data_IF_963467475699
#
_entry.id   IF_963467475699
#
_cell.length_a   1.000
_cell.length_b   1.000
_cell.length_c   1.000
_cell.angle_alpha   90.00
_cell.angle_beta   90.00
_cell.angle_gamma   90.00
#
_symmetry.space_group_name_H-M   'P 1'
#
loop_
_entity.id
_entity.type
_entity.pdbx_description
1 polymer ?
#
# COMPACT_ATOMS: atom_id res chain seq x y z
N UNK A 1 -5.79 -28.29 25.95
CA UNK A 1 -4.56 -28.05 25.93
C UNK A 1 -4.80 -26.80 24.31
N UNK A 2 -5.11 -24.93 24.44
CA UNK A 2 -5.65 -24.20 23.13
C UNK A 2 -3.96 -23.89 23.28
N UNK A 3 -3.47 -24.10 22.23
CA UNK A 3 -2.38 -23.21 21.67
C UNK A 3 -2.49 -22.07 21.44
N UNK A 4 -2.29 -20.75 22.43
CA UNK A 4 -2.75 -19.44 21.57
C UNK A 4 -1.65 -19.14 20.68
N UNK A 5 -1.97 -18.89 19.48
CA UNK A 5 -1.21 -18.06 18.74
C UNK A 5 -0.69 -17.13 18.80
N UNK A 6 0.32 -16.79 18.80
CA UNK A 6 0.74 -15.42 19.14
C UNK A 6 1.34 -14.70 17.80
N UNK A 7 0.35 -13.90 17.15
CA UNK A 7 0.21 -13.09 16.43
C UNK A 7 1.48 -11.84 16.87
N UNK A 8 2.66 -12.10 15.84
CA UNK A 8 3.57 -11.26 15.57
C UNK A 8 3.62 -9.33 16.14
N UNK A 9 2.99 -8.65 16.85
CA UNK A 9 2.45 -7.42 16.04
C UNK A 9 3.31 -6.48 16.75
N UNK A 10 3.88 -5.61 14.81
CA UNK A 10 5.56 -5.03 15.26
C UNK A 10 4.36 -4.25 15.97
N UNK A 11 5.24 -3.23 16.53
CA UNK A 11 4.59 -2.13 17.47
C UNK A 11 5.52 -1.05 16.74
N UNK A 12 4.24 0.25 16.14
CA UNK A 12 4.82 1.40 15.97
C UNK A 12 5.96 1.95 17.03
N UNK A 13 6.67 2.90 16.93
CA UNK A 13 7.68 3.38 17.87
C UNK A 13 6.86 4.04 19.33
N UNK A 14 5.60 4.60 18.92
CA UNK A 14 4.61 5.07 19.75
C UNK A 14 3.63 3.80 20.71
N UNK A 15 4.61 3.02 20.16
CA UNK A 15 4.07 1.42 21.16
C UNK A 15 2.40 1.21 20.96
N UNK A 16 1.82 1.58 19.70
CA UNK A 16 0.40 1.23 19.27
C UNK A 16 0.20 0.41 18.25
N UNK A 17 -0.29 -0.50 18.12
CA UNK A 17 -0.62 -1.62 17.68
C UNK A 17 -1.38 -1.50 16.02
N UNK A 18 -0.67 -1.60 15.63
CA UNK A 18 -1.49 -1.76 13.86
C UNK A 18 -1.47 -3.35 13.53
N UNK A 19 -2.79 -3.51 13.11
CA UNK A 19 -2.61 -4.50 11.86
C UNK A 19 -2.81 -4.45 10.74
N UNK A 20 -2.13 -4.48 9.43
CA UNK A 20 -1.72 -3.46 8.36
C UNK A 20 -2.78 -4.81 7.57
N UNK A 21 -2.52 -6.04 7.79
CA UNK A 21 -4.37 -6.45 7.38
C UNK A 21 -5.10 -5.96 7.11
N UNK A 22 -5.92 -5.40 8.52
CA UNK A 22 -7.12 -4.54 8.73
C UNK A 22 -7.18 -3.42 7.30
N UNK A 23 -5.91 -2.24 7.93
CA UNK A 23 -5.15 -1.18 6.83
C UNK A 23 -5.56 -1.84 4.95
N UNK A 24 -5.00 -3.00 4.53
CA UNK A 24 -4.96 -3.62 3.64
C UNK A 24 -6.54 -3.62 2.90
N UNK A 25 -7.14 -4.12 3.83
CA UNK A 25 -8.85 -4.27 3.29
C UNK A 25 -9.84 -3.60 3.46
N UNK A 26 -9.37 -2.61 3.95
CA UNK A 26 -10.23 -1.01 3.72
C UNK A 26 -9.80 -0.21 2.71
N UNK A 27 -8.60 0.20 2.74
CA UNK A 27 -7.97 0.79 1.07
C UNK A 27 -8.25 -0.19 0.13
N UNK A 28 -8.31 -2.02 -0.15
CA UNK A 28 -8.71 -2.46 -1.13
C UNK A 28 -10.17 -2.25 -1.93
N UNK A 29 -10.90 -1.45 -0.98
CA UNK A 29 -12.11 -0.88 -1.64
C UNK A 29 -11.81 0.69 -2.79
N UNK A 30 -10.92 0.98 -2.74
CA UNK A 30 -10.50 1.98 -3.66
C UNK A 30 -10.53 1.45 -5.11
N UNK A 31 -11.20 1.58 -5.78
CA UNK A 31 -11.41 1.55 -7.32
C UNK A 31 -9.81 1.65 -8.24
N UNK A 32 -8.84 2.40 -8.06
CA UNK A 32 -7.58 2.79 -8.00
C UNK A 32 -6.68 1.46 -8.01
N UNK A 33 -7.12 0.43 -6.97
CA UNK A 33 -6.25 -0.47 -6.12
C UNK A 33 -6.72 -1.44 -6.67
N UNK A 34 -5.72 -2.21 -7.74
CA UNK A 34 -6.26 -3.98 -7.43
C UNK A 34 -5.50 -4.68 -6.52
N UNK A 35 -4.18 -4.63 -6.01
CA UNK A 35 -3.72 -5.26 -4.84
C UNK A 35 -2.61 -4.09 -4.09
N UNK A 36 -2.42 -4.28 -3.02
CA UNK A 36 -1.49 -3.51 -1.92
C UNK A 36 -1.16 -4.34 -0.98
N UNK A 37 0.00 -3.71 -0.27
CA UNK A 37 0.57 -4.01 0.76
C UNK A 37 1.16 -2.92 1.78
N UNK A 38 1.15 -3.03 2.40
CA UNK A 38 1.24 -1.90 3.95
C UNK A 38 2.59 -2.16 4.65
N UNK A 39 3.31 -1.83 4.53
CA UNK A 39 4.81 -2.26 5.26
C UNK A 39 4.58 -1.28 6.84
N UNK A 40 4.89 -1.78 7.67
CA UNK A 40 5.31 -1.40 8.80
C UNK A 40 6.87 -1.38 9.49
N UNK A 41 7.49 -0.55 9.71
CA UNK A 41 8.74 -0.65 10.48
C UNK A 41 8.48 -0.09 11.72
N UNK A 42 8.74 -1.35 12.83
CA UNK A 42 9.09 -0.20 14.00
C UNK A 42 10.30 0.62 14.16
N UNK A 43 10.95 1.02 13.32
CA UNK A 43 11.95 2.20 13.70
C UNK A 43 11.21 4.06 12.98
N UNK A 44 10.12 3.50 12.37
CA UNK A 44 9.46 4.48 12.10
C UNK A 44 8.25 4.84 12.67
N UNK A 45 7.81 6.37 12.43
CA UNK A 45 6.76 6.73 12.66
C UNK A 45 5.26 6.56 12.27
N UNK A 46 5.53 6.20 11.02
CA UNK A 46 4.55 6.28 10.07
C UNK A 46 4.89 4.80 9.00
N UNK A 47 3.22 4.85 8.58
CA UNK A 47 3.21 3.37 7.28
C UNK A 47 3.47 3.94 6.29
N UNK A 48 4.28 2.82 5.49
CA UNK A 48 3.70 3.15 3.64
C UNK A 48 3.09 2.18 3.35
N UNK A 49 3.12 2.22 1.87
CA UNK A 49 2.16 0.91 1.49
C UNK A 49 2.99 1.07 -0.28
N UNK A 50 2.90 -0.17 -1.06
CA UNK A 50 3.16 -0.47 -2.48
C UNK A 50 2.04 -0.89 -2.54
N UNK A 51 1.59 -0.14 -3.86
CA UNK A 51 0.16 -0.38 -4.59
C UNK A 51 0.56 -1.04 -6.39
N UNK A 52 -0.47 -2.08 -6.47
CA UNK A 52 -0.74 -2.24 -7.50
C UNK A 52 -1.82 -1.61 -8.28
N UNK A 53 -1.84 -0.89 -9.42
CA UNK A 53 -2.85 -0.17 -9.97
C UNK A 53 -4.21 -0.90 -10.50
N UNK A 54 -5.14 -0.67 -10.83
CA UNK A 54 -5.79 -1.14 -11.51
C UNK A 54 -6.19 -0.18 -13.09
N UNK A 55 -5.77 -0.86 -13.99
CA UNK A 55 -5.02 -0.40 -15.07
C UNK A 55 -6.33 0.29 -15.66
N UNK A 56 -7.10 -0.58 -15.86
CA UNK A 56 -8.68 0.04 -16.43
C UNK A 56 -8.88 1.10 -15.99
N UNK A 57 -9.35 1.19 -14.52
CA UNK A 57 -9.84 2.44 -14.02
C UNK A 57 -9.04 3.56 -14.21
N UNK A 58 -7.30 3.74 -13.66
CA UNK A 58 -6.32 4.50 -14.01
C UNK A 58 -6.68 4.80 -15.63
N UNK A 59 -6.94 4.27 -16.58
CA UNK A 59 -6.79 4.89 -18.09
C UNK A 59 -8.05 5.37 -17.96
N UNK A 60 -9.52 5.36 -17.25
CA UNK A 60 -10.83 5.72 -17.41
C UNK A 60 -10.58 7.11 -16.69
N UNK A 61 -10.06 6.77 -15.54
CA UNK A 61 -9.74 8.11 -14.83
C UNK A 61 -8.64 9.39 -15.57
N UNK A 62 -7.52 9.04 -16.06
CA UNK A 62 -6.90 9.81 -16.71
C UNK A 62 -7.71 10.63 -18.09
N UNK A 63 -8.24 9.78 -18.87
CA UNK A 63 -9.10 10.32 -19.85
C UNK A 63 -10.34 10.78 -19.44
N UNK A 64 -11.18 11.23 -18.37
CA UNK A 64 -11.91 12.05 -17.95
C UNK A 64 -11.20 13.31 -17.12
N UNK A 65 -9.98 13.11 -16.48
CA UNK A 65 -9.34 14.37 -16.15
C UNK A 65 -8.65 15.07 -17.71
N UNK A 66 -8.77 14.39 -18.77
CA UNK A 66 -8.32 14.81 -20.07
C UNK A 66 -6.60 15.19 -20.08
N UNK A 67 -6.24 13.87 -19.79
CA UNK A 67 -4.86 12.98 -19.98
C UNK A 67 -5.18 12.35 -21.47
N UNK A 68 -4.16 12.75 -22.35
CA UNK A 68 -3.70 11.47 -23.23
C UNK A 68 -2.77 10.54 -22.82
N UNK A 69 -2.68 9.62 -23.68
CA UNK A 69 -1.47 8.83 -23.84
C UNK A 69 -0.50 9.14 -23.60
N UNK A 70 0.13 10.01 -24.08
CA UNK A 70 1.75 10.83 -23.94
C UNK A 70 2.17 11.23 -22.46
N UNK A 71 0.75 12.09 -21.77
CA UNK A 71 0.75 12.57 -20.46
C UNK A 71 0.97 11.43 -19.67
N UNK A 72 0.50 10.17 -20.03
CA UNK A 72 0.10 8.98 -19.04
C UNK A 72 1.49 8.79 -18.62
N UNK A 73 2.40 8.99 -19.20
CA UNK A 73 4.14 8.37 -19.43
C UNK A 73 4.57 9.42 -18.74
N UNK A 74 4.15 10.54 -18.53
CA UNK A 74 5.37 11.85 -17.58
C UNK A 74 5.21 11.23 -16.12
N UNK A 75 6.50 11.61 -15.48
CA UNK A 75 6.95 11.96 -13.57
C UNK A 75 6.00 12.70 -13.29
N UNK A 76 5.07 14.18 -13.98
CA UNK A 76 3.91 14.67 -13.25
C UNK A 76 2.77 14.19 -13.13
N UNK A 77 2.40 13.41 -13.84
CA UNK A 77 1.25 12.73 -14.37
C UNK A 77 1.55 11.68 -12.94
N UNK A 78 2.08 10.61 -12.99
CA UNK A 78 2.70 9.77 -11.46
C UNK A 78 2.81 10.12 -10.21
N UNK A 79 3.20 11.34 -10.63
CA UNK A 79 3.05 11.73 -8.72
C UNK A 79 1.49 12.94 -8.79
N UNK A 80 0.96 13.32 -9.62
CA UNK A 80 0.10 13.57 -9.78
C UNK A 80 -1.70 12.19 -9.14
N UNK A 81 -1.58 10.77 -9.70
CA UNK A 81 -2.37 9.80 -9.50
C UNK A 81 -1.63 9.23 -8.18
N UNK A 82 -0.32 9.65 -7.89
CA UNK A 82 -0.05 9.33 -6.23
C UNK A 82 -1.12 9.89 -5.13
N UNK A 83 -0.94 10.96 -5.79
CA UNK A 83 -1.58 12.04 -4.51
C UNK A 83 -3.06 11.55 -4.28
N UNK A 84 -3.61 11.41 -5.79
CA UNK A 84 -5.24 11.11 -6.17
C UNK A 84 -5.50 9.70 -5.20
N UNK A 85 -4.81 9.01 -5.74
CA UNK A 85 -5.55 7.91 -4.91
C UNK A 85 -4.69 7.46 -3.43
N UNK A 86 -3.77 8.03 -2.66
CA UNK A 86 -3.48 8.91 -1.40
C UNK A 86 -4.72 9.47 -0.33
N UNK A 87 -5.15 10.27 -1.25
CA UNK A 87 -6.38 11.03 -0.98
C UNK A 87 -7.42 10.33 -0.63
N UNK A 88 -7.55 9.41 -2.48
CA UNK A 88 -8.84 8.75 -1.62
C UNK A 88 -8.62 7.70 -0.62
N UNK A 89 -7.37 6.88 -0.33
CA UNK A 89 -6.78 6.36 0.59
C UNK A 89 -7.40 6.64 1.94
N UNK A 90 -7.01 7.85 2.03
CA UNK A 90 -7.34 8.42 3.45
C UNK A 90 -8.59 8.50 3.85
N UNK A 91 -9.66 9.00 2.51
CA UNK A 91 -11.20 9.50 2.74
C UNK A 91 -11.84 7.80 3.26
N UNK A 92 -11.29 6.85 2.08
CA UNK A 92 -11.35 5.85 2.66
C UNK A 92 -11.51 4.74 4.44
N UNK A 93 -10.19 5.65 4.44
CA UNK A 93 -9.71 5.09 5.80
C UNK A 93 -10.60 5.83 6.76
N UNK A 94 -10.74 6.98 6.74
CA UNK A 94 -11.51 7.76 7.60
C UNK A 94 -12.84 7.49 8.05
N UNK A 95 -13.94 7.15 6.78
CA UNK A 95 -15.14 6.98 6.72
C UNK A 95 -14.88 5.54 7.23
N UNK A 96 -13.99 4.40 7.12
CA UNK A 96 -14.13 3.28 8.48
C UNK A 96 -13.36 3.58 9.25
N UNK A 97 -13.26 4.69 10.24
CA UNK A 97 -12.62 4.46 11.08
C UNK A 97 -11.42 4.30 11.51
N UNK A 98 -10.80 4.20 10.58
CA UNK A 98 -8.99 3.78 10.96
C UNK A 98 -8.34 5.28 11.30
N UNK A 99 -7.58 5.58 12.24
CA UNK A 99 -6.54 6.53 13.33
C UNK A 99 -6.00 7.29 12.57
N UNK A 100 -5.60 8.21 12.68
CA UNK A 100 -4.52 9.07 12.26
C UNK A 100 -3.05 7.90 11.65
N UNK A 101 -2.83 7.58 12.96
CA UNK A 101 -1.38 6.35 12.71
C UNK A 101 -1.66 5.43 11.69
N UNK A 102 -3.03 4.94 11.83
CA UNK A 102 -3.32 3.30 10.58
C UNK A 102 -3.29 4.38 8.96
N UNK A 103 -3.21 5.85 8.94
CA UNK A 103 -3.04 6.52 7.85
C UNK A 103 -1.44 5.73 7.10
N UNK A 104 -1.38 5.25 5.70
CA UNK A 104 -0.32 5.48 5.51
C UNK A 104 0.05 6.71 5.13
N UNK A 105 1.46 7.11 5.08
CA UNK A 105 1.76 8.41 4.53
C UNK A 105 2.68 8.38 3.67
N UNK A 106 3.05 7.74 2.75
CA UNK A 106 3.48 8.06 1.24
C UNK A 106 2.83 6.46 0.46
N UNK A 107 3.03 6.44 -0.60
CA UNK A 107 2.55 5.40 -1.87
C UNK A 107 3.56 5.16 -2.59
N UNK A 108 4.02 4.21 -3.17
CA UNK A 108 4.48 3.73 -4.34
C UNK A 108 4.23 2.84 -5.34
N UNK A 109 4.40 2.76 -6.78
CA UNK A 109 3.47 1.23 -7.49
C UNK A 109 4.53 0.65 -7.85
N UNK A 110 4.02 -0.41 -7.99
CA UNK A 110 4.48 -1.56 -8.52
C UNK A 110 4.12 -2.33 -9.58
N UNK A 111 4.95 -2.85 -10.51
CA UNK A 111 4.16 -3.45 -11.88
C UNK A 111 3.97 -5.01 -11.96
N UNK A 112 4.75 -5.57 -10.50
CA UNK A 112 4.36 -6.70 -10.96
C UNK A 112 3.46 -7.45 -9.89
N UNK A 113 2.60 -8.03 -9.88
CA UNK A 113 1.05 -8.04 -9.43
C UNK A 113 2.01 -9.77 -8.38
N UNK A 114 1.14 -9.67 -6.56
CA UNK A 114 1.41 -10.47 -6.05
C UNK A 114 0.78 -11.74 -6.39
N UNK A 115 1.27 -13.13 -6.56
CA UNK A 115 0.61 -14.37 -7.18
C UNK A 115 1.33 -15.91 -6.09
N UNK A 116 0.66 -16.46 -6.38
CA UNK A 116 0.75 -18.11 -5.87
C UNK A 116 2.25 -18.84 -6.47
N UNK A 117 2.44 -18.13 -7.93
CA UNK A 117 3.64 -18.23 -8.54
C UNK A 117 4.83 -17.79 -8.18
N UNK A 118 4.83 -16.63 -8.38
CA UNK A 118 5.79 -15.77 -7.82
C UNK A 118 6.57 -15.84 -5.99
N UNK A 119 5.93 -16.74 -5.40
CA UNK A 119 5.55 -17.07 -4.22
C UNK A 119 5.35 -16.10 -3.00
N UNK A 120 4.70 -15.03 -3.74
CA UNK A 120 4.11 -13.55 -2.91
C UNK A 120 2.78 -13.76 -2.28
N UNK A 121 1.88 -15.19 -2.53
CA UNK A 121 0.65 -15.08 -1.94
C UNK A 121 0.67 -16.62 -1.66
N UNK A 122 -0.24 -16.79 -0.08
CA UNK A 122 -0.38 -18.14 0.13
C UNK A 122 -1.42 -19.01 -1.08
N UNK A 123 -1.51 -20.04 -0.57
CA UNK A 123 -2.57 -21.26 -1.71
C UNK A 123 -3.86 -20.37 -1.51
N UNK A 124 -4.10 -19.51 -0.13
CA UNK A 124 -5.18 -18.94 0.36
C UNK A 124 -5.18 -17.48 -0.52
N UNK A 125 -4.36 -17.09 -1.08
CA UNK A 125 -4.38 -15.59 -1.61
C UNK A 125 -4.05 -14.71 -0.92
N UNK A 126 -3.77 -15.25 0.58
CA UNK A 126 -2.95 -13.61 1.58
C UNK A 126 -1.66 -13.62 1.00
N UNK A 127 -1.40 -12.26 1.12
CA UNK A 127 0.10 -11.94 1.22
C UNK A 127 1.18 -12.87 1.99
N UNK A 128 2.07 -13.43 1.37
CA UNK A 128 3.26 -14.01 1.99
C UNK A 128 3.94 -12.41 2.94
N UNK A 129 3.68 -11.98 3.82
CA UNK A 129 4.40 -10.92 4.51
C UNK A 129 5.71 -10.61 4.13
N UNK A 130 6.62 -11.46 5.22
CA UNK A 130 8.13 -12.10 5.10
C UNK A 130 8.37 -11.84 3.48
N UNK A 131 7.93 -12.64 2.57
CA UNK A 131 8.15 -12.90 1.59
C UNK A 131 8.52 -11.32 -0.21
N UNK A 132 7.19 -10.89 0.72
CA UNK A 132 7.21 -9.51 -0.28
C UNK A 132 8.19 -8.81 0.80
N UNK A 133 8.35 -8.33 1.69
CA UNK A 133 9.17 -7.50 2.40
C UNK A 133 10.74 -8.04 2.40
N UNK A 134 11.21 -9.24 2.12
CA UNK A 134 12.75 -9.32 1.78
C UNK A 134 12.75 -8.82 -0.02
N UNK A 135 11.46 -8.92 -0.90
CA UNK A 135 11.73 -9.10 -2.01
C UNK A 135 12.03 -7.63 -2.43
N UNK A 136 10.91 -6.48 -1.71
CA UNK A 136 11.18 -5.13 -1.79
C UNK A 136 11.78 -4.40 -0.84
N UNK A 137 12.83 -4.79 0.01
CA UNK A 137 13.30 -4.63 0.80
C UNK A 137 14.42 -3.21 0.62
N UNK A 138 14.92 -2.91 -0.46
CA UNK A 138 15.09 -2.20 -1.25
C UNK A 138 14.59 -1.01 -1.00
N UNK A 139 13.54 -1.02 -2.03
CA UNK A 139 12.56 -0.43 -2.79
C UNK A 139 11.95 0.44 -1.26
N UNK A 140 11.00 -0.18 0.10
CA UNK A 140 10.92 0.52 1.21
C UNK A 140 11.66 1.62 1.79
N UNK A 141 13.29 1.22 1.94
CA UNK A 141 14.14 1.86 2.45
C UNK A 141 14.19 3.33 1.69
N UNK A 142 14.08 3.17 0.66
CA UNK A 142 14.16 4.18 -0.81
C UNK A 142 12.88 5.29 -0.59
N UNK A 143 11.55 4.59 0.12
CA UNK A 143 10.50 5.40 0.39
C UNK A 143 10.53 6.12 1.35
N UNK A 144 10.90 5.60 2.63
CA UNK A 144 11.14 6.02 3.69
C UNK A 144 12.32 7.34 3.54
N UNK A 145 13.79 6.82 2.68
CA UNK A 145 14.58 8.01 2.33
C UNK A 145 14.04 9.28 2.13
N UNK A 146 12.98 9.23 0.65
CA UNK A 146 12.23 10.15 0.24
C UNK A 146 11.35 11.14 0.81
N UNK A 147 10.69 10.35 1.54
CA UNK A 147 9.78 10.86 2.72
C UNK A 147 10.60 11.87 3.96
N UNK A 148 11.83 11.32 4.16
CA UNK A 148 12.17 12.16 5.32
C UNK A 148 13.07 13.29 5.17
N UNK A 149 13.51 13.32 3.49
CA UNK A 149 13.40 14.22 2.70
C UNK A 149 13.00 15.81 2.57
#
# INVERSE_FOLDING_TARGET
MIKRKIYWLNALSQGEYVAPEKIEDVYARSRFISQLFVYDNSFESFLIAIVILNDDYVKQWAKNEGYDVQTTMSPEFNDKLKQVILNDMIREGKERGLMSYEQVKAIEFIKESFTIENGLLTATFKARRYAIEQKYKEFFQKIYKNVHT
#
